data_IF_798983984077
#
_entry.id   IF_798983984077
#
_cell.length_a   1.000
_cell.length_b   1.000
_cell.length_c   1.000
_cell.angle_alpha   90.00
_cell.angle_beta   90.00
_cell.angle_gamma   90.00
#
_symmetry.space_group_name_H-M   'P 1'
#
loop_
_entity.id
_entity.type
_entity.pdbx_description
1 polymer ?
#
# COMPACT_ATOMS: atom_id res chain seq x y z
N UNK A 1 -10.97 2.95 37.45
CA UNK A 1 -10.18 2.29 36.02
C UNK A 1 -9.44 3.75 35.62
N UNK A 2 -8.34 4.14 35.28
CA UNK A 2 -7.89 5.91 34.77
C UNK A 2 -8.29 5.46 33.17
N UNK A 3 -8.70 6.38 32.59
CA UNK A 3 -8.80 6.12 30.74
C UNK A 3 -7.44 5.22 30.03
N UNK A 4 -6.37 6.03 30.87
CA UNK A 4 -5.32 4.99 30.22
C UNK A 4 -5.54 3.65 30.02
N UNK A 5 -6.37 3.00 31.34
CA UNK A 5 -6.20 1.52 32.20
C UNK A 5 -7.68 1.07 30.75
N UNK A 6 -8.55 1.66 30.80
CA UNK A 6 -9.35 1.58 30.39
C UNK A 6 -9.24 1.43 28.53
N UNK A 7 -8.44 2.01 28.28
CA UNK A 7 -7.71 1.67 26.62
C UNK A 7 -6.87 0.86 26.64
N UNK A 8 -6.53 0.45 27.20
CA UNK A 8 -5.31 -0.82 27.13
C UNK A 8 -6.05 -1.98 27.01
N UNK A 9 -6.98 -2.16 27.69
CA UNK A 9 -7.84 -3.24 27.75
C UNK A 9 -8.60 -3.01 26.60
N UNK A 10 -9.36 -2.36 26.00
CA UNK A 10 -9.98 -2.03 24.84
C UNK A 10 -9.16 -2.60 23.53
N UNK A 11 -7.37 -2.34 23.85
CA UNK A 11 -6.49 -2.94 22.61
C UNK A 11 -6.52 -4.05 22.59
N UNK A 12 -6.33 -4.42 24.20
CA UNK A 12 -5.90 -5.72 24.26
C UNK A 12 -7.10 -6.69 23.70
N UNK A 13 -8.48 -6.73 23.72
CA UNK A 13 -9.72 -7.02 22.96
C UNK A 13 -9.48 -7.01 21.74
N UNK A 14 -9.39 -5.45 21.18
CA UNK A 14 -9.45 -5.43 19.74
C UNK A 14 -8.31 -6.49 19.09
N UNK A 15 -7.48 -6.73 19.56
CA UNK A 15 -6.07 -7.93 18.99
C UNK A 15 -7.08 -8.91 19.07
N UNK A 16 -7.71 -9.44 19.61
CA UNK A 16 -8.37 -11.00 19.57
C UNK A 16 -9.73 -10.66 18.51
N UNK A 17 -10.12 -9.83 17.85
CA UNK A 17 -11.54 -9.29 17.18
C UNK A 17 -10.94 -8.33 15.94
N UNK A 18 -9.88 -8.12 15.43
CA UNK A 18 -9.40 -7.43 15.01
C UNK A 18 -8.33 -8.50 14.01
N UNK A 19 -8.05 -8.12 12.59
CA UNK A 19 -6.89 -9.03 12.14
C UNK A 19 -5.73 -8.18 12.28
N UNK A 20 -4.48 -8.97 12.79
CA UNK A 20 -3.48 -9.03 13.17
C UNK A 20 -2.61 -7.42 12.41
N UNK A 21 -2.70 -7.62 10.98
CA UNK A 21 -1.94 -6.54 9.94
C UNK A 21 -3.17 -5.00 10.25
N UNK A 22 -4.82 -5.97 10.55
CA UNK A 22 -5.81 -4.01 10.10
C UNK A 22 -5.67 -3.16 12.28
N UNK A 23 -5.39 -4.19 12.72
CA UNK A 23 -5.21 -4.08 14.23
C UNK A 23 -3.95 -3.55 14.39
N UNK A 24 -2.47 -3.84 13.87
CA UNK A 24 -1.11 -2.93 13.77
C UNK A 24 -1.30 -1.92 13.28
N UNK A 25 -1.88 -1.79 12.01
CA UNK A 25 -2.20 -0.51 10.83
C UNK A 25 -3.17 0.73 11.28
N UNK A 26 -3.86 0.13 12.03
CA UNK A 26 -4.90 1.20 12.67
C UNK A 26 -5.14 1.23 13.67
N UNK A 27 -5.66 0.57 14.48
CA UNK A 27 -6.06 0.72 15.92
C UNK A 27 -4.96 0.65 16.91
N UNK A 28 -3.92 -0.08 17.04
CA UNK A 28 -2.80 -0.32 17.97
C UNK A 28 -1.99 1.01 18.50
N UNK A 29 -2.09 1.94 18.01
CA UNK A 29 -1.47 3.06 17.87
C UNK A 29 -2.30 4.23 18.94
N UNK A 30 -3.61 3.65 18.79
CA UNK A 30 -4.50 5.10 18.48
C UNK A 30 -4.19 5.53 20.34
N UNK A 31 -5.08 6.54 20.84
CA UNK A 31 -5.37 7.17 22.35
C UNK A 31 -6.61 7.41 22.72
N UNK A 32 -7.19 6.65 23.82
CA UNK A 32 -8.17 7.70 24.25
C UNK A 32 -8.26 8.96 24.64
N UNK A 33 -8.51 10.11 24.08
CA UNK A 33 -8.37 11.20 24.67
C UNK A 33 -9.53 12.03 25.73
N UNK A 34 -10.93 11.52 25.62
CA UNK A 34 -11.51 11.73 26.59
C UNK A 34 -12.70 10.72 26.27
N UNK A 35 -13.33 10.36 28.01
CA UNK A 35 -14.46 9.42 27.73
C UNK A 35 -15.66 10.13 28.52
N UNK A 36 -16.59 10.73 27.30
CA UNK A 36 -17.82 11.30 28.20
C UNK A 36 -19.32 10.22 27.57
N UNK A 37 -19.91 10.49 28.67
CA UNK A 37 -21.45 9.59 29.06
C UNK A 37 -21.56 9.28 27.41
N UNK A 38 -21.88 9.78 26.66
CA UNK A 38 -22.21 9.30 24.73
C UNK A 38 -21.18 8.96 23.88
N UNK A 39 -19.82 9.32 24.04
CA UNK A 39 -18.60 9.40 23.34
C UNK A 39 -17.47 9.40 23.74
N UNK A 40 -16.48 8.47 23.25
CA UNK A 40 -15.26 8.05 22.77
C UNK A 40 -14.40 9.21 21.88
N UNK A 41 -13.91 10.02 22.57
CA UNK A 41 -12.77 10.62 21.31
C UNK A 41 -11.46 10.03 21.88
N UNK A 42 -10.84 9.33 20.30
CA UNK A 42 -10.54 8.45 20.15
C UNK A 42 -8.77 9.30 19.37
N UNK A 43 -7.53 9.21 19.66
CA UNK A 43 -6.60 10.02 18.72
C UNK A 43 -6.20 9.18 17.74
N UNK A 44 -5.68 9.70 16.87
CA UNK A 44 -5.15 9.02 15.44
C UNK A 44 -4.18 9.47 14.86
N UNK A 45 -3.14 9.13 14.09
CA UNK A 45 -1.94 9.86 13.72
C UNK A 45 -2.65 10.30 12.55
N UNK A 46 -3.39 9.97 11.31
CA UNK A 46 -3.17 10.26 10.47
C UNK A 46 -4.89 10.40 10.30
N UNK A 47 -5.54 11.54 9.35
CA UNK A 47 -7.26 11.70 8.99
C UNK A 47 -7.39 10.80 8.17
N UNK A 48 -6.92 10.33 7.32
CA UNK A 48 -7.30 8.95 6.43
C UNK A 48 -7.75 8.24 7.45
N UNK A 49 -6.50 7.30 8.51
CA UNK A 49 -6.60 6.30 9.17
C UNK A 49 -8.10 6.60 10.44
N UNK A 50 -8.00 7.84 11.15
CA UNK A 50 -8.95 8.46 11.51
C UNK A 50 -10.62 8.10 10.51
N UNK A 51 -10.72 8.78 9.37
CA UNK A 51 -11.77 8.28 8.75
C UNK A 51 -12.18 6.85 8.70
N UNK A 52 -11.24 5.85 7.95
CA UNK A 52 -11.40 4.66 7.84
C UNK A 52 -12.00 3.72 9.01
N UNK A 53 -11.27 3.97 10.54
CA UNK A 53 -11.85 3.71 11.74
C UNK A 53 -13.16 3.94 11.88
N UNK A 54 -13.70 5.56 12.05
CA UNK A 54 -15.09 5.85 11.98
C UNK A 54 -16.21 5.23 10.95
N UNK A 55 -15.60 4.65 9.59
CA UNK A 55 -16.24 4.33 8.66
C UNK A 55 -16.76 2.69 8.79
N UNK A 56 -15.42 1.85 8.97
CA UNK A 56 -15.14 0.49 8.93
C UNK A 56 -15.40 -0.42 10.40
N UNK A 57 -14.38 0.28 11.31
CA UNK A 57 -14.17 -0.60 12.34
C UNK A 57 -15.57 0.45 13.65
N UNK A 58 -15.81 1.06 13.10
CA UNK A 58 -16.82 1.80 14.60
C UNK A 58 -17.80 1.04 15.25
N UNK A 59 -18.63 -0.14 14.40
CA UNK A 59 -19.64 -0.59 15.44
C UNK A 59 -18.60 -1.68 16.41
N UNK A 60 -17.60 -2.06 15.42
CA UNK A 60 -16.71 -3.24 16.27
C UNK A 60 -16.21 -2.56 17.46
N UNK A 61 -15.74 -0.96 17.26
CA UNK A 61 -14.93 -1.19 18.36
C UNK A 61 -16.15 -0.42 19.34
N UNK A 62 -16.77 -0.36 19.19
CA UNK A 62 -17.98 0.44 20.08
C UNK A 62 -18.67 -0.81 20.91
N UNK A 63 -18.36 -2.04 20.30
CA UNK A 63 -18.82 -3.35 21.25
C UNK A 63 -17.70 -3.62 21.93
N UNK A 64 -16.59 -3.55 21.83
CA UNK A 64 -15.26 -3.25 22.71
C UNK A 64 -15.14 -2.65 23.68
N UNK A 65 -15.44 -1.32 23.36
CA UNK A 65 -15.56 -0.57 24.19
C UNK A 65 -16.50 -0.19 25.70
N UNK A 66 -18.13 -1.34 24.92
CA UNK A 66 -18.91 -1.15 26.21
C UNK A 66 -18.29 -2.83 26.67
N UNK A 67 -18.10 -3.61 26.31
CA UNK A 67 -17.48 -4.70 27.36
C UNK A 67 -16.40 -4.48 27.94
N UNK A 68 -16.05 -3.56 28.00
CA UNK A 68 -14.71 -2.74 28.74
C UNK A 68 -15.15 -1.97 29.96
N UNK A 69 -16.02 -1.04 29.55
CA UNK A 69 -16.78 0.04 30.60
C UNK A 69 -18.42 -0.54 31.11
N UNK A 70 -19.00 -1.23 30.48
CA UNK A 70 -20.23 -1.67 31.12
C UNK A 70 -21.31 -0.81 30.17
N UNK A 71 -21.49 0.46 29.66
CA UNK A 71 -22.23 1.28 28.73
C UNK A 71 -21.58 1.65 27.59
N UNK A 72 -23.13 1.94 26.70
CA UNK A 72 -22.47 2.06 25.03
C UNK A 72 -22.53 3.65 25.18
N UNK A 73 -21.15 3.50 24.77
CA UNK A 73 -20.38 4.66 24.03
C UNK A 73 -19.25 4.73 22.53
N UNK A 74 -20.18 5.87 21.63
CA UNK A 74 -19.75 5.69 20.25
C UNK A 74 -17.86 6.19 20.21
N UNK A 75 -17.58 5.09 19.71
CA UNK A 75 -15.96 5.87 19.23
C UNK A 75 -16.04 6.77 17.98
N UNK A 76 -15.37 7.97 18.37
CA UNK A 76 -15.28 8.84 17.50
C UNK A 76 -13.55 9.22 16.90
N UNK A 77 -12.84 8.42 15.99
CA UNK A 77 -11.68 8.54 15.80
C UNK A 77 -11.11 10.03 15.08
N UNK A 78 -10.37 10.82 15.48
CA UNK A 78 -9.64 11.95 15.17
C UNK A 78 -8.59 12.38 15.36
N UNK A 79 -7.65 12.99 14.29
CA UNK A 79 -6.51 13.70 14.76
C UNK A 79 -6.49 14.82 15.88
N UNK A 80 -5.28 15.41 16.02
CA UNK A 80 -4.95 16.17 17.09
C UNK A 80 -5.06 17.47 16.23
N UNK A 81 -4.83 17.72 15.00
CA UNK A 81 -5.35 18.81 14.34
C UNK A 81 -7.35 19.32 14.05
N UNK A 82 -7.97 17.79 14.06
CA UNK A 82 -8.75 17.83 13.91
C UNK A 82 -9.93 18.09 15.67
N UNK A 83 -9.19 17.75 16.40
CA UNK A 83 -9.37 18.00 17.66
C UNK A 83 -9.17 19.57 17.75
N UNK A 84 -8.46 19.83 17.82
CA UNK A 84 -7.93 21.45 17.66
C UNK A 84 -8.75 22.54 17.27
N UNK A 85 -9.70 22.33 16.18
CA UNK A 85 -11.11 22.38 15.32
C UNK A 85 -12.59 22.12 16.17
N UNK A 86 -12.33 20.97 16.82
CA UNK A 86 -13.92 20.78 17.57
C UNK A 86 -13.74 21.46 18.70
N UNK A 87 -12.72 21.84 19.31
CA UNK A 87 -12.79 22.39 20.71
C UNK A 87 -12.88 24.04 20.71
N UNK A 88 -12.69 24.81 19.15
CA UNK A 88 -13.28 25.41 18.62
C UNK A 88 -14.75 25.99 18.02
N UNK A 89 -15.18 25.15 18.02
CA UNK A 89 -16.52 25.09 17.42
C UNK A 89 -17.50 23.84 17.64
N UNK A 90 -18.02 24.26 18.61
CA UNK A 90 -19.53 23.54 19.29
C UNK A 90 -21.14 24.48 18.27
N UNK A 91 -21.21 23.50 17.65
CA UNK A 91 -22.49 23.16 16.59
C UNK A 91 -21.84 23.60 15.02
N UNK A 92 -21.82 22.32 14.77
CA UNK A 92 -22.36 22.42 13.27
C UNK A 92 -22.13 20.82 12.60
N UNK A 93 -23.21 19.64 12.67
CA UNK A 93 -23.21 18.71 11.98
C UNK A 93 -22.47 18.76 10.74
N UNK A 94 -22.09 17.79 10.10
CA UNK A 94 -21.98 17.39 9.01
C UNK A 94 -22.99 16.66 8.09
N UNK A 95 -23.40 15.93 7.39
CA UNK A 95 -24.60 15.44 7.09
C UNK A 95 -23.82 13.67 6.77
N UNK A 96 -25.15 12.84 6.62
CA UNK A 96 -24.85 11.61 6.02
C UNK A 96 -24.61 11.40 4.38
N UNK A 97 -23.51 10.23 4.44
CA UNK A 97 -24.58 9.29 3.20
C UNK A 97 -24.44 8.06 3.63
N UNK A 98 -25.46 7.51 2.82
CA UNK A 98 -26.21 6.84 2.91
C UNK A 98 -25.18 4.81 3.06
N UNK A 99 -25.78 3.99 4.05
CA UNK A 99 -25.40 2.60 4.55
C UNK A 99 -25.28 1.79 2.48
N UNK A 100 -24.12 0.96 2.62
CA UNK A 100 -24.72 0.05 1.69
C UNK A 100 -25.79 -1.24 2.00
N UNK A 101 -26.07 -2.18 1.30
CA UNK A 101 -26.87 -3.04 0.64
C UNK A 101 -25.80 -4.03 1.32
N UNK A 102 -26.45 -5.12 1.98
CA UNK A 102 -26.04 -6.44 1.97
C UNK A 102 -26.14 -7.57 1.19
N UNK A 103 -25.23 -8.49 0.91
CA UNK A 103 -26.10 -9.78 0.13
C UNK A 103 -24.57 -10.90 0.64
N UNK A 104 -25.26 -12.14 1.46
CA UNK A 104 -24.29 -12.81 1.36
C UNK A 104 -23.96 -14.21 0.33
N UNK A 105 -22.59 -14.57 0.41
CA UNK A 105 -22.72 -16.08 -0.19
C UNK A 105 -22.88 -17.11 -1.12
N UNK A 106 -22.27 -17.41 -2.16
CA UNK A 106 -21.99 -18.95 -2.79
C UNK A 106 -21.06 -19.43 -3.42
N UNK A 107 -20.56 -20.50 -2.51
CA UNK A 107 -18.96 -21.26 -2.88
C UNK A 107 -19.74 -21.78 -4.54
N UNK A 108 -18.62 -21.46 -5.20
CA UNK A 108 -18.56 -21.77 -6.21
C UNK A 108 -16.66 -22.32 -6.80
N UNK A 109 -16.71 -23.42 -6.76
CA UNK A 109 -15.13 -24.48 -7.20
C UNK A 109 -15.27 -23.84 -8.54
N UNK A 110 -14.25 -22.95 -8.70
CA UNK A 110 -13.15 -22.80 -10.17
C UNK A 110 -11.83 -22.20 -9.76
N UNK A 111 -10.70 -23.07 -10.42
CA UNK A 111 -8.97 -22.39 -9.74
C UNK A 111 -8.74 -21.60 -11.16
N UNK A 112 -7.85 -20.44 -10.29
CA UNK A 112 -7.57 -19.52 -11.41
C UNK A 112 -7.26 -18.21 -10.82
N UNK A 113 -6.20 -17.74 -10.01
CA UNK A 113 -5.80 -16.41 -9.75
C UNK A 113 -4.83 -16.13 -9.02
N UNK A 114 -3.86 -17.37 -8.39
CA UNK A 114 -2.67 -17.07 -7.71
C UNK A 114 -1.32 -16.58 -9.00
N UNK A 115 -1.40 -17.44 -10.14
CA UNK A 115 -0.31 -17.32 -10.94
C UNK A 115 0.32 -16.08 -11.48
N UNK A 116 0.06 -14.81 -11.04
CA UNK A 116 -0.25 -13.94 -11.63
C UNK A 116 0.40 -12.86 -10.77
N UNK A 117 0.87 -13.29 -9.28
CA UNK A 117 1.34 -12.48 -8.09
C UNK A 117 2.70 -13.17 -7.90
N UNK A 118 3.34 -12.68 -7.79
CA UNK A 118 4.86 -12.84 -6.76
C UNK A 118 4.03 -13.35 -5.12
N UNK A 119 4.36 -14.51 -4.44
CA UNK A 119 3.54 -15.29 -2.94
C UNK A 119 4.28 -14.64 -2.38
N UNK A 120 5.85 -14.08 -2.18
CA UNK A 120 6.49 -13.66 -1.38
C UNK A 120 6.06 -11.60 -1.12
N UNK A 121 4.97 -10.81 -2.15
CA UNK A 121 4.46 -9.90 -2.24
C UNK A 121 3.67 -9.71 -0.76
N UNK A 122 3.51 -9.51 -0.15
CA UNK A 122 2.05 -9.57 1.03
C UNK A 122 2.42 -8.56 1.98
N UNK A 123 1.08 -8.29 2.72
CA UNK A 123 1.09 -7.27 3.58
C UNK A 123 2.18 -7.46 4.74
N UNK A 124 2.12 -8.79 5.29
CA UNK A 124 2.73 -9.44 6.06
C UNK A 124 4.24 -9.44 5.61
N UNK A 125 4.56 -9.22 4.39
CA UNK A 125 6.34 -9.59 4.15
C UNK A 125 6.51 -7.48 3.96
N UNK A 126 5.57 -7.07 3.87
CA UNK A 126 5.72 -5.20 3.49
C UNK A 126 6.74 -4.48 5.15
N UNK A 127 7.88 -4.21 4.71
CA UNK A 127 8.28 -3.34 6.30
C UNK A 127 7.66 -2.26 5.90
N UNK A 128 7.36 -1.60 7.51
CA UNK A 128 6.67 -0.53 7.21
C UNK A 128 7.64 0.61 8.21
N UNK A 129 7.73 1.94 7.25
CA UNK A 129 8.57 2.98 7.72
C UNK A 129 7.75 4.30 7.91
N UNK A 130 8.14 5.42 8.43
CA UNK A 130 7.79 6.20 8.28
C UNK A 130 7.59 6.85 6.46
N UNK A 131 8.46 6.75 5.29
CA UNK A 131 8.22 6.99 4.16
C UNK A 131 7.42 6.06 3.60
N UNK A 132 6.74 5.17 3.99
CA UNK A 132 5.77 4.03 3.44
C UNK A 132 4.28 3.84 4.25
N UNK A 133 4.39 4.14 5.12
CA UNK A 133 3.76 4.31 6.09
C UNK A 133 1.85 4.50 5.62
N UNK A 134 1.80 5.57 5.31
CA UNK A 134 0.41 5.97 4.70
C UNK A 134 0.20 5.19 3.59
N UNK A 135 0.83 4.85 2.49
CA UNK A 135 0.80 4.23 1.21
C UNK A 135 0.38 2.58 1.37
N UNK A 136 1.27 2.21 2.69
CA UNK A 136 0.92 1.04 3.17
C UNK A 136 -0.72 0.98 3.69
N UNK A 137 -0.85 1.76 4.61
CA UNK A 137 -2.27 2.25 5.15
C UNK A 137 -3.94 2.40 4.21
N UNK A 138 -3.25 3.13 3.38
CA UNK A 138 -4.11 3.14 1.93
C UNK A 138 -4.58 1.86 1.37
N UNK A 139 -3.39 1.35 0.60
CA UNK A 139 -3.25 -0.28 0.10
C UNK A 139 -3.42 -1.25 1.09
N UNK A 140 -4.17 -1.71 2.27
CA UNK A 140 -4.98 -2.37 3.04
C UNK A 140 -6.41 -2.29 3.08
N UNK A 141 -6.69 -1.06 3.25
CA UNK A 141 -7.85 -0.23 3.26
C UNK A 141 -8.55 -0.46 2.00
N UNK A 142 -7.84 -0.34 0.99
CA UNK A 142 -8.40 -0.78 -0.28
C UNK A 142 -8.45 -2.05 -0.83
N UNK A 143 -7.90 -3.21 0.34
CA UNK A 143 -7.78 -4.52 -0.44
C UNK A 143 -9.08 -4.74 0.90
N UNK A 144 -9.08 -4.21 1.81
CA UNK A 144 -10.54 -4.86 2.87
C UNK A 144 -11.75 -4.30 2.21
N UNK A 145 -11.95 -2.91 1.40
CA UNK A 145 -12.85 -3.03 0.94
C UNK A 145 -12.81 -2.60 -0.02
N UNK A 146 -12.76 -3.51 -1.34
CA UNK A 146 -12.48 -2.73 -2.92
C UNK A 146 -13.40 -2.22 -2.96
N UNK A 147 -13.12 -0.78 -4.37
CA UNK A 147 -13.81 0.45 -4.63
C UNK A 147 -14.31 1.05 -3.51
N UNK A 148 -14.84 0.93 -2.04
CA UNK A 148 -15.69 1.52 -1.59
C UNK A 148 -14.95 2.24 -0.32
N UNK A 149 -13.35 1.95 -0.16
CA UNK A 149 -12.34 3.00 0.57
C UNK A 149 -12.47 4.05 -0.34
N UNK A 150 -11.70 3.69 -1.58
CA UNK A 150 -10.88 4.97 -2.16
C UNK A 150 -11.17 3.86 -3.85
N UNK A 151 -11.35 5.03 -4.88
CA UNK A 151 -11.59 4.57 -5.87
C UNK A 151 -11.12 5.21 -7.05
N UNK A 152 -9.85 5.47 -7.77
CA UNK A 152 -8.89 4.69 -7.86
C UNK A 152 -7.96 4.74 -6.42
N UNK A 153 -7.18 3.69 -6.39
CA UNK A 153 -5.83 4.23 -5.74
C UNK A 153 -4.45 4.72 -6.48
N UNK A 154 -4.10 5.83 -6.29
CA UNK A 154 -2.85 5.81 -7.35
C UNK A 154 -1.35 5.83 -6.34
N UNK A 155 -0.22 4.76 -6.36
CA UNK A 155 0.49 4.68 -5.64
C UNK A 155 1.69 5.24 -6.69
N UNK A 156 2.71 6.52 -6.51
CA UNK A 156 3.96 6.77 -7.24
C UNK A 156 4.74 6.77 -5.73
N UNK A 157 6.06 7.08 -6.09
CA UNK A 157 7.75 6.89 -5.84
C UNK A 157 8.39 6.30 -6.88
N UNK A 158 9.97 6.50 -6.07
CA UNK A 158 10.86 5.96 -6.93
C UNK A 158 11.37 4.45 -7.34
N UNK A 159 12.11 3.86 -8.03
CA UNK A 159 12.09 2.89 -8.26
C UNK A 159 12.62 2.04 -7.21
N UNK A 160 12.28 0.81 -7.17
CA UNK A 160 12.65 -0.50 -5.62
C UNK A 160 11.71 0.49 -4.43
N UNK A 161 10.89 1.10 -4.45
CA UNK A 161 10.21 1.35 -2.95
C UNK A 161 9.61 0.93 -2.55
N UNK A 162 8.81 0.00 -3.44
CA UNK A 162 7.80 -1.70 -3.14
C UNK A 162 6.45 -1.43 -3.44
N UNK A 163 6.27 0.20 -4.65
CA UNK A 163 4.80 0.04 -5.54
C UNK A 163 4.51 -1.19 -5.65
N UNK A 164 5.31 -2.15 -6.78
CA UNK A 164 4.94 -3.34 -7.19
C UNK A 164 4.25 -4.56 -5.86
N UNK A 165 5.18 -3.97 -4.50
CA UNK A 165 4.81 -5.18 -4.02
C UNK A 165 3.63 -4.62 -3.27
N UNK A 166 3.17 -3.34 -2.57
CA UNK A 166 2.39 -3.48 -2.54
C UNK A 166 1.06 -3.56 -3.50
N UNK A 167 0.81 -3.55 -5.03
CA UNK A 167 -0.30 -3.57 -5.87
C UNK A 167 -0.50 -5.57 -6.04
N UNK A 168 0.70 -6.24 -5.20
CA UNK A 168 0.86 -8.03 -5.30
C UNK A 168 -0.10 -8.22 -3.52
N UNK A 169 0.34 -7.57 -2.88
CA UNK A 169 0.05 -7.59 -1.79
C UNK A 169 -1.84 -7.23 -1.44
N UNK A 170 -2.24 -6.15 -2.08
CA UNK A 170 -3.77 -5.81 -2.56
C UNK A 170 -4.38 -7.21 -3.56
N UNK A 171 -3.77 -7.61 -4.47
CA UNK A 171 -4.17 -9.00 -4.87
C UNK A 171 -4.32 -10.11 -4.01
N UNK A 172 -3.03 -10.31 -3.37
CA UNK A 172 -3.14 -11.68 -2.22
C UNK A 172 -4.19 -11.24 -1.16
N UNK A 173 -4.54 -10.13 -0.83
CA UNK A 173 -5.46 -9.48 0.09
C UNK A 173 -6.66 -10.22 -0.04
N UNK A 174 -6.97 -9.43 -1.53
CA UNK A 174 -8.48 -9.59 -1.75
C UNK A 174 -8.55 -11.36 -1.94
N UNK A 175 -7.86 -11.79 -3.06
CA UNK A 175 -8.10 -13.02 -3.30
C UNK A 175 -8.49 -14.18 -2.36
N UNK A 176 -7.67 -13.75 -0.66
CA UNK A 176 -7.53 -14.66 0.17
C UNK A 176 -8.78 -14.40 1.05
N UNK A 177 -9.72 -13.42 1.22
CA UNK A 177 -10.89 -12.86 1.69
C UNK A 177 -11.69 -13.65 0.54
N UNK A 178 -11.83 -12.93 -0.49
CA UNK A 178 -13.34 -13.87 -1.63
C UNK A 178 -12.02 -14.56 -2.73
N UNK A 179 -11.56 -15.48 -2.81
CA UNK A 179 -11.19 -16.65 -3.79
C UNK A 179 -12.22 -16.65 -5.05
N UNK A 180 -13.06 -16.00 -5.46
CA UNK A 180 -13.75 -15.81 -6.32
C UNK A 180 -13.66 -14.57 -6.85
N UNK A 181 -13.07 -13.35 -6.33
CA UNK A 181 -12.80 -11.93 -7.15
C UNK A 181 -12.58 -12.41 -8.29
N UNK A 182 -12.35 -11.82 -9.26
CA UNK A 182 -11.52 -11.22 -10.62
C UNK A 182 -10.52 -10.60 -10.52
N UNK A 183 -9.24 -10.87 -10.32
CA UNK A 183 -8.28 -9.68 -10.04
C UNK A 183 -6.72 -10.07 -10.51
N UNK A 184 -6.90 -8.47 -11.78
CA UNK A 184 -6.22 -8.93 -12.68
C UNK A 184 -4.99 -7.97 -12.43
N UNK A 185 -3.69 -8.20 -12.63
CA UNK A 185 -2.26 -7.89 -12.49
C UNK A 185 -1.55 -7.71 -13.77
N UNK A 186 -1.80 -6.14 -14.42
CA UNK A 186 -0.88 -6.52 -15.64
C UNK A 186 0.14 -4.62 -15.34
N UNK A 187 1.22 -4.97 -16.15
CA UNK A 187 1.81 -4.07 -16.84
C UNK A 187 1.37 -3.07 -17.27
N UNK A 188 1.62 -1.73 -17.52
CA UNK A 188 0.98 -0.63 -18.43
C UNK A 188 1.74 -1.26 -20.07
N UNK A 189 3.13 -1.67 -20.02
CA UNK A 189 3.66 -2.26 -21.26
C UNK A 189 2.65 -3.38 -21.90
N UNK A 190 2.39 -4.29 -20.93
CA UNK A 190 1.69 -5.49 -21.27
C UNK A 190 0.06 -5.37 -21.30
N UNK A 191 -0.56 -4.11 -21.16
CA UNK A 191 -1.64 -3.99 -21.54
C UNK A 191 -1.60 -3.23 -23.20
N UNK A 192 -0.45 -2.52 -23.25
CA UNK A 192 -0.62 -1.76 -24.81
C UNK A 192 -0.26 -3.00 -25.81
N UNK A 193 0.60 -3.72 -25.15
CA UNK A 193 0.86 -4.55 -25.88
C UNK A 193 -0.37 -5.84 -26.68
N UNK A 194 -1.00 -6.55 -25.51
CA UNK A 194 -2.12 -6.98 -25.74
C UNK A 194 -3.33 -6.05 -26.28
N UNK A 195 -3.29 -5.07 -26.08
CA UNK A 195 -4.35 -4.35 -26.75
C UNK A 195 -3.95 -3.61 -28.29
N UNK A 196 -2.53 -4.04 -28.62
CA UNK A 196 -1.93 -3.87 -30.07
C UNK A 196 -2.36 -5.06 -30.89
N UNK A 197 -1.91 -6.49 -29.92
CA UNK A 197 -1.98 -7.73 -30.58
C UNK A 197 -3.86 -7.92 -30.68
N UNK A 198 -4.74 -7.30 -29.69
CA UNK A 198 -6.31 -7.51 -29.74
C UNK A 198 -6.68 -6.52 -31.56
N UNK A 199 -6.06 -5.80 -31.51
CA UNK A 199 -6.31 -4.66 -33.18
C UNK A 199 -5.68 -5.82 -33.71
N UNK A 200 -4.76 -6.41 -34.36
CA UNK A 200 -4.06 -7.09 -35.08
C UNK A 200 -4.87 -8.14 -35.52
N UNK A 201 -5.03 -8.74 -34.27
CA UNK A 201 -5.82 -9.94 -34.59
C UNK A 201 -7.82 -9.82 -34.58
N UNK A 202 -7.78 -9.38 -34.83
CA UNK A 202 -9.42 -8.52 -34.75
C UNK A 202 -10.40 -9.16 -33.71
N UNK A 203 -9.75 -9.19 -32.38
CA UNK A 203 -10.20 -9.61 -30.67
C UNK A 203 -10.44 -8.68 -30.10
N UNK A 204 -10.88 -7.73 -30.38
CA UNK A 204 -10.85 -6.17 -29.48
C UNK A 204 -12.06 -6.77 -28.42
N UNK A 205 -13.18 -7.32 -28.86
CA UNK A 205 -14.56 -7.70 -27.60
C UNK A 205 -13.59 -9.11 -26.48
N UNK A 206 -12.36 -9.39 -27.30
CA UNK A 206 -11.78 -10.36 -25.90
C UNK A 206 -11.20 -9.73 -25.20
N UNK A 207 -10.17 -8.55 -25.88
CA UNK A 207 -9.67 -8.11 -24.71
C UNK A 207 -10.64 -6.84 -23.98
N UNK A 208 -11.63 -6.30 -24.26
CA UNK A 208 -12.56 -5.62 -23.64
C UNK A 208 -12.87 -6.61 -22.63
N UNK A 209 -13.31 -7.81 -22.83
CA UNK A 209 -13.93 -9.07 -21.51
C UNK A 209 -12.68 -9.08 -20.53
N UNK A 210 -11.88 -9.50 -21.51
CA UNK A 210 -10.26 -9.25 -19.91
C UNK A 210 -10.21 -8.16 -18.76
N UNK A 211 -10.50 -6.94 -19.88
CA UNK A 211 -10.01 -5.97 -18.86
C UNK A 211 -11.16 -4.99 -18.37
N UNK A 212 -12.62 -5.88 -19.12
CA UNK A 212 -13.35 -4.82 -17.92
C UNK A 212 -14.77 -5.51 -17.43
N UNK A 213 -14.45 -7.24 -17.41
CA UNK A 213 -15.33 -8.29 -16.57
C UNK A 213 -14.71 -8.41 -15.57
N UNK A 214 -14.20 -7.47 -14.43
CA UNK A 214 -12.82 -7.48 -13.52
C UNK A 214 -13.76 -6.99 -12.11
N UNK A 215 -13.11 -7.37 -11.09
CA UNK A 215 -13.33 -7.05 -9.63
C UNK A 215 -12.89 -5.91 -9.27
N UNK A 216 -11.31 -6.36 -9.29
CA UNK A 216 -9.98 -5.47 -9.38
C UNK A 216 -8.87 -5.44 -10.47
N UNK A 217 -8.81 -4.43 -10.91
CA UNK A 217 -7.58 -4.00 -11.50
C UNK A 217 -5.94 -3.24 -10.92
N UNK A 218 -5.11 -3.50 -11.32
CA UNK A 218 -3.94 -3.35 -10.87
C UNK A 218 -2.75 -2.98 -11.80
N UNK A 219 -2.95 -2.00 -12.29
CA UNK A 219 -1.85 -1.55 -13.28
C UNK A 219 -0.49 -0.92 -12.42
N UNK A 220 0.64 -1.66 -13.49
CA UNK A 220 2.23 -1.08 -12.63
C UNK A 220 2.55 -0.56 -13.64
N UNK A 221 3.55 0.68 -13.23
CA UNK A 221 4.41 1.23 -14.43
C UNK A 221 3.79 2.32 -14.94
N UNK A 222 2.09 2.89 -15.20
CA UNK A 222 1.49 3.83 -15.88
C UNK A 222 2.21 5.14 -16.53
N UNK A 223 3.86 5.01 -15.95
CA UNK A 223 4.00 6.17 -16.61
C UNK A 223 3.99 5.76 -18.15
N UNK A 224 4.80 4.61 -18.69
CA UNK A 224 4.76 3.87 -19.65
C UNK A 224 3.85 4.17 -21.00
N UNK A 225 2.95 4.63 -20.93
CA UNK A 225 1.21 4.90 -21.23
C UNK A 225 1.79 6.07 -22.11
N UNK A 226 2.57 7.33 -21.80
CA UNK A 226 2.74 8.66 -22.09
C UNK A 226 2.89 8.74 -23.46
N UNK A 227 3.13 8.39 -24.26
CA UNK A 227 3.48 8.51 -25.46
C UNK A 227 2.57 7.78 -26.62
N UNK A 228 1.53 7.20 -25.95
CA UNK A 228 0.99 6.01 -26.86
C UNK A 228 -0.25 6.24 -26.61
N UNK A 229 -0.96 7.26 -27.56
CA UNK A 229 -2.31 7.72 -27.66
C UNK A 229 -3.73 7.08 -27.72
N UNK A 230 -3.44 6.12 -28.32
CA UNK A 230 -4.43 5.18 -28.94
C UNK A 230 -4.51 4.38 -27.56
N UNK A 231 -3.42 4.43 -26.68
CA UNK A 231 -3.45 3.29 -25.59
C UNK A 231 -3.84 3.96 -24.44
N UNK A 232 -3.43 5.42 -24.56
CA UNK A 232 -4.37 6.16 -23.36
C UNK A 232 -5.69 6.28 -23.77
N UNK A 233 -6.30 6.01 -24.61
CA UNK A 233 -7.97 6.27 -24.96
C UNK A 233 -8.58 4.82 -24.40
N UNK A 234 -8.03 3.77 -24.75
CA UNK A 234 -8.54 2.61 -24.37
C UNK A 234 -8.20 2.30 -23.04
N UNK A 235 -7.24 3.13 -22.11
CA UNK A 235 -6.74 2.49 -21.17
C UNK A 235 -8.63 3.53 -20.43
N UNK A 236 -8.51 4.89 -21.02
CA UNK A 236 -9.54 5.81 -20.43
C UNK A 236 -10.65 5.29 -20.63
N UNK A 237 -11.49 4.40 -21.54
CA UNK A 237 -12.47 3.87 -21.70
C UNK A 237 -12.78 2.88 -20.67
N UNK A 238 -12.55 2.02 -20.87
CA UNK A 238 -11.79 0.30 -19.79
C UNK A 238 -11.68 1.38 -18.30
N UNK A 239 -10.87 2.27 -17.65
CA UNK A 239 -11.16 3.13 -16.49
C UNK A 239 -12.56 3.21 -16.47
N UNK A 240 -13.24 4.24 -17.22
CA UNK A 240 -14.59 4.66 -16.94
C UNK A 240 -14.99 3.42 -16.48
N UNK A 241 -15.54 2.51 -17.44
CA UNK A 241 -16.31 1.44 -17.43
C UNK A 241 -16.35 0.53 -15.87
N UNK A 242 -14.95 0.22 -15.43
CA UNK A 242 -14.67 -0.52 -14.46
C UNK A 242 -15.51 0.44 -12.82
N UNK A 243 -14.70 1.62 -13.48
CA UNK A 243 -15.00 3.23 -12.10
C UNK A 243 -16.48 2.79 -12.19
N UNK A 244 -17.62 3.46 -13.05
CA UNK A 244 -18.58 3.37 -13.13
C UNK A 244 -19.57 2.19 -12.61
N UNK A 245 -18.83 0.65 -12.64
CA UNK A 245 -19.37 0.03 -12.10
C UNK A 245 -18.96 -0.70 -10.62
N UNK A 246 -18.43 0.30 -9.76
CA UNK A 246 -17.82 0.16 -8.96
C UNK A 246 -16.69 -1.03 -8.61
N UNK A 247 -16.10 -1.02 -9.61
CA UNK A 247 -14.94 -2.23 -9.94
C UNK A 247 -13.23 -1.59 -8.89
N UNK A 248 -12.71 -1.90 -8.46
CA UNK A 248 -11.56 -1.40 -8.06
C UNK A 248 -10.73 -1.37 -9.08
N UNK A 249 -9.61 0.08 -9.38
CA UNK A 249 -8.27 0.44 -9.80
C UNK A 249 -7.39 0.68 -9.06
N UNK A 250 -6.20 -0.10 -9.30
CA UNK A 250 -4.99 0.70 -8.56
C UNK A 250 -4.06 0.44 -9.49
N UNK A 251 -3.50 1.75 -9.62
CA UNK A 251 -2.54 2.32 -10.47
C UNK A 251 -1.46 2.76 -9.95
N UNK A 252 -0.27 2.16 -10.23
CA UNK A 252 1.43 2.86 -9.57
C UNK A 252 2.04 3.38 -11.08
N UNK A 253 2.85 4.58 -10.15
CA UNK A 253 4.06 5.05 -11.30
C UNK A 253 4.95 5.43 -11.01
N UNK A 254 5.98 5.89 -11.50
CA UNK A 254 7.32 6.58 -10.96
C UNK A 254 7.14 8.01 -10.25
N UNK A 255 6.10 8.50 -10.76
CA UNK A 255 5.88 9.76 -10.62
C UNK A 255 4.38 10.18 -10.23
N UNK A 256 3.98 11.49 -9.76
CA UNK A 256 2.49 11.69 -9.73
C UNK A 256 1.87 11.68 -10.94
N UNK A 257 0.82 11.88 -11.43
CA UNK A 257 0.15 12.28 -12.39
C UNK A 257 0.58 13.54 -13.33
N UNK A 258 0.11 14.87 -12.85
CA UNK A 258 1.04 15.73 -12.98
C UNK A 258 2.61 15.97 -13.65
N UNK A 259 3.18 14.87 -13.20
CA UNK A 259 4.48 15.04 -13.84
C UNK A 259 4.53 13.92 -14.95
N UNK A 260 3.40 13.64 -15.10
CA UNK A 260 3.34 12.32 -16.41
C UNK A 260 3.14 13.11 -17.98
N UNK A 261 4.49 13.18 -18.58
CA UNK A 261 4.69 14.18 -19.87
C UNK A 261 3.54 13.49 -21.09
N UNK A 262 2.72 14.30 -21.78
CA UNK A 262 1.99 13.54 -22.40
C UNK A 262 1.38 12.83 -22.26
N UNK A 263 0.65 12.95 -20.47
CA UNK A 263 -0.44 12.29 -20.44
C UNK A 263 -2.06 12.97 -20.69
N UNK A 264 -2.81 12.56 -21.30
CA UNK A 264 -3.83 13.07 -21.03
C UNK A 264 -4.99 13.81 -20.32
N UNK A 265 -5.32 14.71 -20.34
CA UNK A 265 -5.44 15.63 -19.15
C UNK A 265 -6.80 14.73 -18.79
N UNK A 266 -7.64 14.70 -19.78
CA UNK A 266 -8.93 13.32 -19.18
C UNK A 266 -8.27 12.03 -18.13
N UNK A 267 -7.06 11.39 -18.76
CA UNK A 267 -6.86 10.75 -17.62
C UNK A 267 -5.91 11.22 -16.43
N UNK A 268 -5.38 12.27 -16.27
CA UNK A 268 -4.89 12.93 -14.98
C UNK A 268 -6.04 13.49 -14.15
N UNK A 269 -6.97 13.66 -14.93
CA UNK A 269 -7.86 14.42 -13.64
C UNK A 269 -8.67 12.97 -13.29
N UNK A 270 -8.78 11.67 -14.01
CA UNK A 270 -9.55 10.42 -13.19
C UNK A 270 -8.45 9.61 -12.53
N UNK A 271 -7.02 9.80 -12.53
CA UNK A 271 -5.79 9.94 -11.54
C UNK A 271 -6.23 10.84 -10.20
N UNK A 272 -6.41 12.06 -10.26
CA UNK A 272 -6.47 12.37 -9.10
C UNK A 272 -7.59 12.79 -8.59
N UNK A 273 -9.14 12.34 -9.03
CA UNK A 273 -9.93 12.53 -8.27
C UNK A 273 -10.18 11.40 -7.19
N UNK A 274 -8.87 10.15 -6.99
CA UNK A 274 -8.85 9.27 -6.21
C UNK A 274 -8.00 9.95 -4.76
N UNK A 275 -7.60 8.50 -4.64
CA UNK A 275 -6.45 8.38 -3.36
C UNK A 275 -4.54 8.80 -4.24
N UNK A 276 -4.06 9.80 -4.17
CA UNK A 276 -2.73 9.85 -4.74
C UNK A 276 -1.91 9.52 -3.25
N UNK A 277 -0.95 8.98 -3.15
CA UNK A 277 -0.18 8.24 -2.15
C UNK A 277 1.65 8.00 -2.30
N UNK A 278 2.45 9.10 -2.05
CA UNK A 278 3.81 8.84 -2.10
C UNK A 278 4.60 7.93 -1.18
N UNK A 279 5.03 7.02 -1.97
CA UNK A 279 6.90 5.84 -1.26
C UNK A 279 7.53 7.00 -1.83
N UNK A 280 8.65 7.16 -0.67
CA UNK A 280 9.77 7.55 0.12
C UNK A 280 10.58 6.50 0.24
N UNK A 281 11.84 6.91 -0.06
CA UNK A 281 12.90 6.16 0.26
C UNK A 281 13.05 6.09 1.82
N UNK A 282 13.13 4.56 2.42
CA UNK A 282 13.63 4.03 3.48
C UNK A 282 14.31 5.01 4.44
N UNK A 283 14.12 5.52 5.89
CA UNK A 283 15.16 5.59 7.06
C UNK A 283 15.94 4.63 6.72
N UNK A 284 17.07 4.94 8.18
CA UNK A 284 18.22 3.41 8.20
C UNK A 284 17.37 2.80 9.13
N UNK A 285 16.78 3.18 10.30
CA UNK A 285 15.92 2.24 11.06
C UNK A 285 14.81 0.95 9.68
N UNK A 286 14.16 1.78 8.61
CA UNK A 286 13.55 0.80 7.96
C UNK A 286 14.37 0.18 7.45
N UNK A 287 15.37 0.37 7.02
CA UNK A 287 16.48 -0.22 5.66
C UNK A 287 17.41 -1.73 6.51
N UNK A 288 17.24 -1.03 8.14
CA UNK A 288 17.84 -2.11 8.73
C UNK A 288 16.72 -3.61 9.33
N UNK A 289 15.43 -2.74 9.69
CA UNK A 289 14.56 -4.27 9.59
C UNK A 289 13.90 -4.45 8.33
N UNK A 290 14.10 -4.12 7.03
CA UNK A 290 14.56 -4.89 5.93
C UNK A 290 15.75 -6.00 5.86
N UNK A 291 16.65 -5.43 5.87
CA UNK A 291 17.68 -6.56 5.72
C UNK A 291 17.78 -7.76 6.65
N UNK A 292 17.45 -7.18 7.92
CA UNK A 292 16.74 -8.13 8.81
C UNK A 292 15.87 -8.83 8.43
N UNK A 293 14.71 -8.64 7.95
CA UNK A 293 13.59 -9.82 7.91
C UNK A 293 14.04 -10.60 6.82
N UNK A 294 14.95 -10.28 6.00
CA UNK A 294 15.31 -10.72 4.72
C UNK A 294 15.78 -12.07 5.05
N UNK A 295 17.37 -11.90 6.05
CA UNK A 295 17.95 -12.69 6.63
C UNK A 295 17.42 -13.85 7.14
N UNK A 296 15.89 -13.05 8.19
CA UNK A 296 15.79 -13.78 8.68
C UNK A 296 14.40 -15.34 7.48
N UNK A 297 14.00 -14.45 6.79
CA UNK A 297 12.56 -15.30 5.79
C UNK A 297 13.94 -16.44 4.96
N UNK A 298 15.46 -15.95 4.93
CA UNK A 298 16.16 -16.90 4.07
C UNK A 298 17.19 -17.57 4.88
N UNK A 299 17.00 -17.62 5.93
CA UNK A 299 17.60 -18.76 7.05
C UNK A 299 19.18 -18.00 6.72
N UNK A 300 19.77 -16.60 6.82
CA UNK A 300 21.22 -16.48 6.45
C UNK A 300 21.73 -15.73 7.86
N UNK A 301 23.31 -16.65 8.51
CA UNK A 301 23.60 -16.06 9.10
C UNK A 301 24.91 -14.83 8.64
N UNK A 302 24.24 -13.74 9.23
CA UNK A 302 25.36 -12.39 8.82
C UNK A 302 25.48 -11.73 10.12
N UNK A 303 26.71 -11.17 9.83
CA UNK A 303 26.99 -10.20 11.42
C UNK A 303 26.33 -9.21 11.12
N UNK A 304 25.44 -8.47 12.47
CA UNK A 304 25.26 -7.33 12.38
C UNK A 304 25.87 -6.00 11.78
N UNK A 305 27.09 -6.19 12.22
CA UNK A 305 28.35 -5.14 12.01
C UNK A 305 27.96 -4.54 10.04
N UNK A 306 27.89 -6.06 9.47
CA UNK A 306 27.75 -6.02 8.01
C UNK A 306 26.60 -5.79 7.53
N UNK A 307 25.39 -5.67 8.28
CA UNK A 307 23.99 -5.43 7.99
C UNK A 307 24.19 -3.62 7.99
N UNK A 308 24.57 -3.38 8.93
CA UNK A 308 24.99 -2.14 9.27
C UNK A 308 25.86 -1.07 8.49
N UNK A 309 26.79 -1.73 7.79
CA UNK A 309 27.41 -1.52 6.86
C UNK A 309 26.93 -0.98 5.77
N UNK A 310 26.18 -2.23 5.28
CA UNK A 310 25.30 -2.23 3.78
C UNK A 310 23.80 -1.27 4.03
N UNK A 311 23.23 -0.59 5.43
CA UNK A 311 22.24 0.32 5.67
C UNK A 311 22.86 1.37 5.93
N UNK A 312 24.04 1.41 5.56
CA UNK A 312 24.74 3.03 5.82
C UNK A 312 24.96 3.37 4.53
N UNK A 313 25.50 2.24 3.76
CA UNK A 313 26.25 2.92 2.16
C UNK A 313 24.99 2.97 1.17
N UNK A 314 24.13 2.06 1.56
CA UNK A 314 23.10 2.18 0.41
C UNK A 314 21.43 2.82 0.99
N UNK A 315 21.52 3.78 0.05
CA UNK A 315 20.10 4.70 0.60
C UNK A 315 19.49 5.13 -0.08
N UNK A 316 19.58 4.65 -1.52
CA UNK A 316 18.75 4.97 -2.71
C UNK A 316 17.57 4.44 -2.95
N UNK A 317 17.32 3.20 -2.88
CA UNK A 317 16.28 2.14 -2.82
C UNK A 317 16.20 0.81 -2.03
N UNK A 318 15.11 -0.20 -1.93
CA UNK A 318 15.19 -1.02 -1.27
C UNK A 318 15.71 -2.21 -2.44
N UNK A 319 15.74 -1.75 -3.63
CA UNK A 319 16.19 -3.13 -4.63
C UNK A 319 17.45 -3.19 -4.47
N UNK A 320 18.12 -2.16 -4.54
CA UNK A 320 19.97 -1.74 -4.41
C UNK A 320 20.30 -2.37 -3.24
N UNK A 321 19.14 -2.28 -1.77
CA UNK A 321 19.74 -2.55 -0.51
C UNK A 321 20.17 -4.20 -0.60
N UNK A 322 18.95 -4.80 -0.90
CA UNK A 322 18.92 -5.99 -1.29
C UNK A 322 19.98 -6.78 -2.59
N UNK A 323 19.89 -5.70 -3.22
CA UNK A 323 21.09 -6.37 -4.67
C UNK A 323 22.14 -6.15 -3.99
N UNK A 324 22.93 -5.46 -2.73
CA UNK A 324 23.85 -5.19 -1.91
C UNK A 324 24.10 -6.56 -0.92
N UNK A 325 23.06 -7.38 -0.55
CA UNK A 325 23.03 -8.03 0.10
C UNK A 325 23.03 -9.62 -0.31
N UNK A 326 22.44 -9.76 -1.69
CA UNK A 326 22.68 -10.83 -3.02
C UNK A 326 24.36 -10.93 -3.23
N UNK A 327 24.88 -9.81 -3.40
CA UNK A 327 26.16 -9.26 -3.93
C UNK A 327 27.22 -10.10 -2.93
N UNK A 328 27.10 -9.71 -1.55
CA UNK A 328 27.76 -10.21 -0.27
C UNK A 328 28.03 -11.84 -0.66
N UNK A 329 26.89 -12.37 -1.14
CA UNK A 329 26.28 -13.53 0.01
C UNK A 329 27.25 -14.59 -1.30
N UNK A 330 26.91 -13.93 -2.61
CA UNK A 330 27.93 -14.25 -3.59
C UNK A 330 29.14 -13.97 -3.74
N UNK A 331 29.76 -13.17 -3.22
CA UNK A 331 31.35 -12.80 -2.87
C UNK A 331 31.74 -13.30 -1.97
N UNK A 332 31.25 -13.81 -0.68
CA UNK A 332 31.36 -14.94 0.38
C UNK A 332 31.46 -16.09 -0.06
N UNK A 333 30.42 -16.64 -0.72
CA UNK A 333 30.44 -18.28 -0.87
C UNK A 333 31.74 -18.44 -2.17
N UNK A 334 31.90 -17.44 -3.58
CA UNK A 334 32.87 -17.24 -4.26
C UNK A 334 34.31 -17.89 -3.69
N UNK A 335 34.70 -16.42 -2.30
CA UNK A 335 35.67 -16.51 -2.10
C UNK A 335 36.08 -17.32 -1.15
N UNK A 336 34.67 -18.07 -0.66
CA UNK A 336 35.05 -18.64 0.90
C UNK A 336 35.64 -18.65 2.17
N UNK A 337 35.23 -17.18 1.85
CA UNK A 337 35.65 -16.42 3.07
C UNK A 337 33.95 -16.09 4.13
N UNK A 338 34.45 -16.17 5.11
CA UNK A 338 33.24 -15.76 6.30
C UNK A 338 32.81 -14.58 6.03
N UNK A 339 31.67 -14.08 5.91
CA UNK A 339 30.89 -12.56 5.93
C UNK A 339 31.60 -11.83 7.24
N UNK A 340 32.04 -10.61 6.58
CA UNK A 340 32.78 -9.82 7.34
C UNK A 340 32.54 -8.13 7.00
N UNK A 341 32.47 -7.03 8.01
CA UNK A 341 32.43 -6.10 7.66
C UNK A 341 33.98 -5.03 6.27
N UNK A 342 34.96 -5.67 6.30
CA UNK A 342 35.64 -5.76 5.49
C UNK A 342 35.54 -6.25 3.91
N UNK A 343 34.57 -7.69 4.11
CA UNK A 343 34.38 -8.61 3.11
C UNK A 343 32.91 -8.08 2.36
N UNK A 344 32.36 -7.14 2.96
CA UNK A 344 31.17 -6.23 2.59
C UNK A 344 31.69 -5.13 1.92
N UNK A 345 32.76 -4.23 2.75
CA UNK A 345 33.41 -3.25 1.65
C UNK A 345 33.98 -3.69 0.23
N UNK A 346 34.80 -4.82 0.92
CA UNK A 346 35.69 -5.33 -0.68
C UNK A 346 33.95 -5.96 -1.83
N UNK A 347 33.24 -6.39 -1.17
CA UNK A 347 31.94 -6.75 -2.30
C UNK A 347 31.17 -5.55 -3.10
N UNK A 348 30.84 -4.55 -1.65
CA UNK A 348 30.15 -3.24 -2.59
C UNK A 348 31.04 -2.15 -2.98
N UNK A 349 32.33 -2.36 -3.12
CA UNK A 349 33.31 -0.98 -3.83
C UNK A 349 33.05 -0.63 -4.99
N UNK A 350 32.62 -0.82 -5.77
CA UNK A 350 31.71 -0.50 -7.36
C UNK A 350 30.22 0.57 -7.40
N UNK A 351 29.62 -0.55 -6.71
CA UNK A 351 28.73 -0.07 -6.66
C UNK A 351 28.33 1.50 -5.32
N UNK A 352 29.46 1.37 -3.91
CA UNK A 352 29.41 2.54 -3.44
C UNK A 352 30.29 3.87 -4.56
N UNK A 353 30.95 3.47 -4.95
CA UNK A 353 31.70 4.49 -6.28
C UNK A 353 31.38 4.65 -7.41
N UNK A 354 30.32 4.36 -7.81
CA UNK A 354 29.45 4.79 -9.00
C UNK A 354 28.92 6.18 -8.54
N UNK A 355 29.63 6.83 -9.37
CA UNK A 355 29.59 8.45 -9.12
C UNK A 355 27.63 8.85 -9.02
N UNK A 356 27.22 9.53 -7.62
CA UNK A 356 26.35 10.40 -7.53
C UNK A 356 25.99 11.00 -8.73
N UNK A 357 25.10 10.91 -9.88
CA UNK A 357 25.09 11.83 -11.31
C UNK A 357 26.03 13.18 -10.95
N UNK A 358 26.60 13.52 -11.53
CA UNK A 358 27.11 15.13 -11.71
C UNK A 358 25.86 15.66 -11.75
N UNK A 359 25.47 16.53 -11.10
CA UNK A 359 24.35 17.49 -11.81
C UNK A 359 25.16 18.11 -12.64
N UNK A 360 25.04 17.94 -14.23
CA UNK A 360 25.81 19.10 -15.24
C UNK A 360 24.80 20.35 -14.83
N UNK A 361 25.41 21.50 -14.06
CA UNK A 361 25.59 22.63 -14.55
C UNK A 361 25.50 23.62 -15.53
N UNK A 362 24.64 23.81 -16.37
CA UNK A 362 25.18 24.98 -17.57
C UNK A 362 25.56 25.98 -17.41
N UNK A 363 26.66 26.59 -17.41
CA UNK A 363 26.77 27.80 -16.98
C UNK A 363 26.90 28.68 -18.21
N UNK A 364 26.35 29.90 -18.52
CA UNK A 364 25.84 30.59 -19.19
C UNK A 364 27.08 31.30 -19.63
#
# INVERSE_FOLDING_TARGET
MSEKEIWEKVLDLAKERISKISFDTFVKDTQLYSLQNDKAIVLVSESFNANWLNQKYSEIMQSIIYEVIGYEVKPRFITEEELSKYMKTDQKQPEEPATPETHQHQNVDNPGGIEQFNTHNTFDTFVIGPGNRFPHAASLAVAEAPAEAYNPLFIYGGVGLGKTHLMHAIGHHVLDNNPNANVIYTSSEKFTNEFIKSIRDNQGDAFREKYRNIDVLLIDDIQFIQNKEQTQEEFFHTFNELHNNNKQIVISSDRPPKEISKLSDRLRSRFEWGLIVDITPPDYETRMAILQKKIEEENLDIPMESLNYIANQIQSNIRELEGALTRLLAYSQLQGKPITTELAAEALKDIIQAPKSKKITIQD
#
